data_IF_775328149422
#
_entry.id   IF_775328149422
#
_cell.length_a   1.000
_cell.length_b   1.000
_cell.length_c   1.000
_cell.angle_alpha   90.00
_cell.angle_beta   90.00
_cell.angle_gamma   90.00
#
_symmetry.space_group_name_H-M   'P 1'
#
loop_
_entity.id
_entity.type
_entity.pdbx_description
1 polymer ?
#
# COMPACT_ATOMS: atom_id res chain seq x y z
N UNK A 1 -23.39 -18.65 -9.44
CA UNK A 1 -22.38 -16.97 -9.26
C UNK A 1 -23.45 -15.90 -10.69
N UNK A 2 -24.08 -14.90 -10.41
CA UNK A 2 -24.52 -14.18 -10.99
C UNK A 2 -23.41 -12.94 -12.02
N UNK A 3 -23.52 -12.60 -13.40
CA UNK A 3 -22.61 -12.17 -13.43
C UNK A 3 -22.31 -10.62 -12.79
N UNK A 4 -23.06 -9.72 -12.30
CA UNK A 4 -23.02 -8.94 -11.12
C UNK A 4 -22.13 -8.98 -10.26
N UNK A 5 -22.25 -10.27 -9.82
CA UNK A 5 -21.33 -10.64 -8.29
C UNK A 5 -20.09 -11.35 -8.69
N UNK A 6 -19.84 -11.86 -10.02
CA UNK A 6 -18.58 -12.02 -10.34
C UNK A 6 -18.05 -10.33 -10.76
N UNK A 7 -19.10 -9.39 -11.48
CA UNK A 7 -18.02 -7.93 -11.69
C UNK A 7 -17.54 -7.51 -10.35
N UNK A 8 -18.89 -7.57 -9.17
CA UNK A 8 -18.08 -7.25 -7.57
C UNK A 8 -17.28 -7.65 -7.40
N UNK A 9 -16.62 -8.95 -7.48
CA UNK A 9 -15.75 -10.11 -6.79
C UNK A 9 -14.49 -9.43 -7.65
N UNK A 10 -14.63 -9.41 -8.80
CA UNK A 10 -13.45 -8.65 -9.92
C UNK A 10 -12.92 -7.36 -9.69
N UNK A 11 -14.03 -6.24 -9.41
CA UNK A 11 -13.93 -5.04 -8.88
C UNK A 11 -13.34 -4.57 -7.68
N UNK A 12 -13.54 -5.58 -7.02
CA UNK A 12 -13.26 -5.76 -5.26
C UNK A 12 -11.80 -5.72 -5.18
N UNK A 13 -11.77 -7.17 -5.93
CA UNK A 13 -9.79 -7.69 -6.26
C UNK A 13 -9.01 -6.39 -6.72
N UNK A 14 -9.40 -5.97 -7.91
CA UNK A 14 -8.78 -4.81 -8.26
C UNK A 14 -8.51 -3.60 -7.53
N UNK A 15 -9.83 -2.96 -6.69
CA UNK A 15 -9.25 -1.94 -5.68
C UNK A 15 -7.94 -2.26 -5.26
N UNK A 16 -7.92 -3.31 -4.46
CA UNK A 16 -6.42 -3.61 -4.02
C UNK A 16 -5.10 -4.08 -4.36
N UNK A 17 -5.43 -5.03 -5.66
CA UNK A 17 -4.47 -5.33 -6.67
C UNK A 17 -3.64 -4.31 -7.42
N UNK A 18 -4.39 -3.32 -7.73
CA UNK A 18 -3.84 -1.94 -8.61
C UNK A 18 -2.75 -1.54 -7.94
N UNK A 19 -2.66 -1.55 -6.37
CA UNK A 19 -1.95 -0.57 -5.73
C UNK A 19 -0.63 -1.15 -5.77
N UNK A 20 -0.06 -2.56 -6.37
CA UNK A 20 1.10 -2.95 -7.20
C UNK A 20 1.96 -2.40 -8.35
N UNK A 21 0.84 -1.20 -9.13
CA UNK A 21 1.10 -0.51 -9.80
C UNK A 21 2.28 0.39 -9.14
N UNK A 22 2.21 0.68 -7.90
CA UNK A 22 3.36 0.97 -7.13
C UNK A 22 4.51 0.85 -7.27
N UNK A 23 4.75 -0.40 -8.06
CA UNK A 23 6.22 -1.04 -8.74
C UNK A 23 6.54 -0.68 -9.54
N UNK A 24 5.92 -0.07 -10.62
CA UNK A 24 6.02 0.51 -12.18
C UNK A 24 6.82 1.82 -11.80
N UNK A 25 5.87 2.91 -10.76
CA UNK A 25 5.93 4.19 -10.65
C UNK A 25 5.42 4.37 -9.13
N UNK A 26 5.84 5.55 -8.69
CA UNK A 26 5.88 5.97 -7.05
C UNK A 26 4.44 5.75 -6.60
N UNK A 27 3.54 6.88 -7.19
CA UNK A 27 2.29 7.25 -7.64
C UNK A 27 1.52 5.88 -7.60
N UNK A 28 1.75 4.87 -8.38
CA UNK A 28 0.87 3.41 -9.09
C UNK A 28 -0.04 3.19 -7.83
N UNK A 29 0.63 2.83 -6.54
CA UNK A 29 0.47 2.56 -5.63
C UNK A 29 -1.10 3.20 -4.78
N UNK A 30 -0.88 4.54 -5.26
CA UNK A 30 -2.47 5.51 -4.99
C UNK A 30 -3.30 5.03 -6.40
N UNK A 31 -2.74 5.42 -7.32
CA UNK A 31 -3.52 5.57 -8.22
C UNK A 31 -4.36 4.52 -9.01
N UNK A 32 -3.85 3.43 -8.58
CA UNK A 32 -3.95 2.07 -9.19
C UNK A 32 -5.63 2.12 -8.40
N UNK A 33 -5.96 1.85 -7.25
CA UNK A 33 -6.96 1.94 -6.56
C UNK A 33 -7.88 2.77 -6.10
N UNK A 34 -7.45 3.95 -6.33
CA UNK A 34 -8.37 5.16 -7.09
C UNK A 34 -9.22 4.91 -8.14
N UNK A 35 -8.26 4.99 -8.78
CA UNK A 35 -9.08 4.70 -10.52
C UNK A 35 -9.60 3.36 -10.49
N UNK A 36 -9.58 2.16 -10.04
CA UNK A 36 -10.01 0.77 -9.67
C UNK A 36 -11.89 0.69 -9.29
N UNK A 37 -11.42 2.03 -8.01
CA UNK A 37 -13.13 2.57 -7.31
C UNK A 37 -13.79 3.31 -7.97
N UNK A 38 -13.40 4.33 -8.85
CA UNK A 38 -14.03 5.50 -9.17
C UNK A 38 -14.56 5.15 -10.37
N UNK A 39 -13.64 4.06 -11.12
CA UNK A 39 -14.38 3.58 -12.49
C UNK A 39 -16.01 2.91 -12.14
N UNK A 40 -15.77 2.41 -11.37
CA UNK A 40 -17.27 1.19 -11.27
C UNK A 40 -18.07 1.97 -9.72
N UNK A 41 -17.87 2.46 -8.76
CA UNK A 41 -18.41 3.28 -8.03
C UNK A 41 -20.00 3.21 -8.06
N UNK A 42 -20.14 3.75 -9.15
CA UNK A 42 -21.32 4.21 -9.76
C UNK A 42 -22.90 3.01 -9.91
N UNK A 43 -22.08 1.83 -10.67
CA UNK A 43 -22.13 0.66 -10.91
C UNK A 43 -22.42 -0.05 -9.98
N UNK A 44 -21.67 -0.41 -8.94
CA UNK A 44 -21.26 -1.52 -8.09
C UNK A 44 -21.00 -0.68 -6.61
N UNK A 45 -21.80 -0.14 -5.94
CA UNK A 45 -21.95 0.05 -4.48
C UNK A 45 -20.41 -0.53 -3.45
N UNK A 46 -21.08 -1.75 -4.01
CA UNK A 46 -20.44 -2.61 -3.04
C UNK A 46 -18.95 -2.85 -2.82
N UNK A 47 -18.19 -2.06 -4.31
CA UNK A 47 -17.33 -2.43 -3.98
C UNK A 47 -16.28 -0.48 -2.98
N UNK A 48 -16.97 -0.37 -3.04
CA UNK A 48 -16.91 0.92 -2.14
C UNK A 48 -16.51 0.43 -0.94
N UNK A 49 -16.44 -0.09 -0.07
CA UNK A 49 -15.35 -0.33 0.69
C UNK A 49 -13.88 -0.74 0.62
N UNK A 50 -13.78 -1.89 -0.31
CA UNK A 50 -12.27 -2.13 -1.18
C UNK A 50 -11.91 -0.99 -1.50
N UNK A 51 -12.34 0.09 -2.17
CA UNK A 51 -11.79 1.04 -2.63
C UNK A 51 -11.20 2.12 -1.21
N UNK A 52 -11.94 2.47 -0.66
CA UNK A 52 -11.76 2.90 0.57
C UNK A 52 -10.57 2.34 1.33
N UNK A 53 -10.96 1.47 1.72
CA UNK A 53 -9.87 0.51 2.90
C UNK A 53 -8.21 0.16 2.16
N UNK A 54 -8.44 0.21 1.06
CA UNK A 54 -7.03 0.33 -0.15
C UNK A 54 -6.56 1.35 0.37
N UNK A 55 -7.39 2.61 -0.35
CA UNK A 55 -6.86 3.57 -0.69
C UNK A 55 -6.10 4.29 0.73
N UNK A 56 -6.96 4.17 1.99
CA UNK A 56 -6.33 4.41 3.09
C UNK A 56 -5.25 3.42 3.65
N UNK A 57 -4.88 2.43 3.38
CA UNK A 57 -3.73 1.52 3.88
C UNK A 57 -2.98 2.46 3.01
N UNK A 58 -2.93 2.34 1.58
CA UNK A 58 -1.65 3.50 0.35
C UNK A 58 -1.57 4.26 1.41
N UNK A 59 -1.91 5.22 1.35
CA UNK A 59 -1.60 6.24 1.97
C UNK A 59 -1.20 6.24 3.42
N UNK A 60 -1.35 5.23 4.24
CA UNK A 60 -0.63 4.98 5.29
C UNK A 60 0.83 4.56 5.16
N UNK A 61 0.82 3.45 3.98
CA UNK A 61 1.97 2.95 3.62
C UNK A 61 3.14 4.00 3.81
N UNK A 62 2.70 5.02 2.31
CA UNK A 62 3.08 5.90 1.64
C UNK A 62 3.68 6.96 3.06
N UNK A 63 3.00 7.40 3.48
CA UNK A 63 3.39 8.52 5.33
C UNK A 63 4.14 7.56 5.63
N UNK A 64 4.28 6.16 6.46
CA UNK A 64 5.41 5.73 7.11
C UNK A 64 6.48 5.66 6.05
N UNK A 65 6.44 5.33 4.94
CA UNK A 65 7.28 5.67 3.96
C UNK A 65 8.30 6.77 3.95
N UNK A 66 7.49 8.00 3.97
CA UNK A 66 7.88 9.24 3.61
C UNK A 66 8.45 9.62 4.88
N UNK A 67 7.80 9.07 6.42
CA UNK A 67 8.65 9.33 7.83
C UNK A 67 10.44 8.85 7.81
N UNK A 68 9.89 7.47 7.18
CA UNK A 68 10.83 6.48 7.23
C UNK A 68 12.79 7.14 6.24
N UNK A 69 12.11 7.62 5.21
CA UNK A 69 12.89 8.35 4.37
C UNK A 69 13.21 9.59 4.60
N UNK A 70 12.73 10.12 5.39
CA UNK A 70 13.02 11.45 6.58
C UNK A 70 13.86 11.14 7.24
N UNK A 71 14.04 10.06 8.23
CA UNK A 71 14.97 9.68 9.41
C UNK A 71 15.98 9.05 8.58
N UNK A 72 15.71 8.45 7.39
CA UNK A 72 17.14 8.02 7.09
C UNK A 72 18.44 9.28 6.17
N UNK A 73 17.59 9.77 5.60
CA UNK A 73 19.20 10.63 4.67
C UNK A 73 19.63 11.37 5.96
N UNK A 74 19.41 11.82 7.09
CA UNK A 74 19.79 12.64 7.92
C UNK A 74 20.96 11.58 8.70
N UNK A 75 20.68 10.33 8.87
CA UNK A 75 21.28 9.42 9.50
C UNK A 75 22.77 8.97 8.47
N UNK A 76 22.10 8.74 6.98
CA UNK A 76 23.33 8.25 6.21
C UNK A 76 24.43 9.30 6.37
N UNK A 77 23.83 10.66 6.08
CA UNK A 77 25.37 11.51 6.27
C UNK A 77 25.54 11.82 7.03
N UNK A 78 25.08 11.81 8.58
CA UNK A 78 26.18 11.36 9.42
C UNK A 78 26.77 10.64 9.68
N UNK A 79 26.22 9.14 9.22
CA UNK A 79 27.44 8.23 9.33
C UNK A 79 28.83 8.08 8.01
N UNK A 80 28.51 8.98 6.91
CA UNK A 80 29.18 9.16 5.72
C UNK A 80 30.11 10.25 7.00
N UNK A 81 30.28 11.61 7.73
CA UNK A 81 30.54 12.14 7.97
C UNK A 81 31.78 11.98 9.45
N UNK A 82 30.89 11.45 10.32
CA UNK A 82 31.56 10.96 11.68
C UNK A 82 32.13 9.73 11.46
N UNK A 83 32.05 8.64 10.75
CA UNK A 83 32.24 7.17 10.71
C UNK A 83 31.60 6.18 11.87
N UNK A 84 31.75 5.33 12.19
CA UNK A 84 31.93 4.38 13.70
C UNK A 84 30.20 4.02 13.26
N UNK A 85 29.66 3.79 14.67
CA UNK A 85 28.45 2.90 14.87
C UNK A 85 27.04 3.38 14.09
N UNK A 86 27.11 4.48 13.56
CA UNK A 86 26.63 5.19 12.66
C UNK A 86 26.13 4.79 11.36
N UNK A 87 27.73 4.96 10.60
CA UNK A 87 27.53 4.29 9.25
C UNK A 87 27.45 3.01 9.32
N UNK A 88 26.91 2.02 9.92
CA UNK A 88 26.01 0.91 9.84
C UNK A 88 24.41 0.87 9.56
N UNK A 89 24.47 2.24 10.30
CA UNK A 89 22.59 2.47 10.42
C UNK A 89 22.37 3.50 9.34
N UNK A 90 23.18 4.05 8.94
CA UNK A 90 22.74 4.42 7.46
C UNK A 90 23.22 3.94 6.65
N UNK A 91 24.07 2.97 6.09
CA UNK A 91 24.47 2.09 4.82
C UNK A 91 23.65 0.88 4.67
N UNK A 92 22.13 1.32 5.06
CA UNK A 92 20.60 0.45 4.15
C UNK A 92 20.98 -0.90 5.31
N UNK A 93 22.05 -1.18 5.93
CA UNK A 93 21.07 -2.46 7.27
C UNK A 93 20.38 -2.37 7.76
N UNK A 94 20.22 -0.84 8.47
CA UNK A 94 19.55 -0.59 9.39
C UNK A 94 18.26 0.49 8.87
N UNK A 95 17.51 1.44 9.00
CA UNK A 95 16.00 2.35 8.39
C UNK A 95 16.03 1.86 7.01
N UNK A 96 17.13 1.47 5.62
CA UNK A 96 16.87 1.59 4.76
C UNK A 96 16.25 -0.35 4.38
N UNK A 97 16.95 -1.15 5.07
CA UNK A 97 15.62 -2.34 5.56
C UNK A 97 14.82 -2.12 6.10
N UNK A 98 14.13 -1.92 6.81
CA UNK A 98 12.99 -1.04 7.64
C UNK A 98 12.32 -0.78 6.37
N UNK A 99 12.44 0.50 6.02
CA UNK A 99 11.81 0.85 4.57
C UNK A 99 11.38 0.01 3.03
N UNK A 100 12.24 -0.91 2.93
CA UNK A 100 12.01 -1.69 1.97
C UNK A 100 11.05 -2.84 3.02
N UNK A 101 10.99 -3.36 4.15
CA UNK A 101 9.84 -4.67 4.67
C UNK A 101 8.86 -3.76 4.79
N UNK A 102 8.55 -2.82 4.93
CA UNK A 102 7.25 -1.83 5.40
C UNK A 102 6.75 -2.10 3.58
N UNK A 103 7.17 -1.52 2.94
CA UNK A 103 6.52 -1.52 1.37
C UNK A 103 6.78 -2.80 0.96
N UNK A 104 7.46 -3.68 1.01
CA UNK A 104 6.97 -5.38 0.84
C UNK A 104 5.89 -6.15 1.50
N UNK A 105 5.75 -5.95 2.98
CA UNK A 105 4.61 -5.96 3.46
C UNK A 105 3.26 -5.77 2.91
N UNK A 106 3.91 -4.58 2.63
CA UNK A 106 2.44 -3.51 1.93
C UNK A 106 1.93 -4.29 0.49
N UNK A 107 2.73 -4.56 -0.19
CA UNK A 107 2.40 -5.06 -1.21
C UNK A 107 2.06 -6.63 -1.19
N UNK A 108 2.14 -7.52 -0.57
CA UNK A 108 1.90 -8.81 0.29
C UNK A 108 0.62 -8.88 0.97
N UNK A 109 0.38 -7.55 1.78
CA UNK A 109 -0.88 -7.57 1.93
C UNK A 109 -1.91 -7.14 0.88
N UNK A 110 -1.81 -6.42 0.08
CA UNK A 110 -2.88 -6.13 -0.92
C UNK A 110 -2.86 -6.74 -2.06
N UNK A 111 -2.02 -7.99 -2.23
CA UNK A 111 -2.29 -9.47 -2.91
C UNK A 111 -3.07 -10.25 -1.27
N UNK A 112 -2.93 -10.63 -0.31
CA UNK A 112 -3.82 -11.26 0.69
C UNK A 112 -5.18 -10.55 0.54
N UNK A 113 -5.51 -9.06 0.42
CA UNK A 113 -6.23 -8.25 0.46
C UNK A 113 -7.66 -8.76 -0.84
N UNK A 114 -6.65 -8.66 -2.04
CA UNK A 114 -6.94 -8.92 -3.02
C UNK A 114 -7.88 -10.12 -3.47
N UNK A 115 -6.95 -10.97 -3.31
CA UNK A 115 -7.33 -13.03 -3.58
C UNK A 115 -8.85 -12.97 -2.31
N UNK A 116 -8.74 -12.09 -0.65
CA UNK A 116 -9.89 -12.57 0.08
C UNK A 116 -10.84 -11.88 -0.80
N UNK A 117 -10.64 -10.64 -1.59
CA UNK A 117 -12.11 -9.53 -2.09
C UNK A 117 -12.46 -10.73 -3.33
N UNK A 118 -11.76 -11.26 -4.02
CA UNK A 118 -11.75 -12.00 -5.14
C UNK A 118 -12.58 -13.72 -4.82
N UNK A 119 -12.59 -13.73 -3.39
CA UNK A 119 -13.23 -15.25 -2.69
C UNK A 119 -14.94 -14.17 -2.04
N UNK A 120 -15.00 -13.02 -1.98
CA UNK A 120 -16.26 -12.46 -1.64
C UNK A 120 -15.84 -11.93 -0.31
N UNK A 121 -14.47 -11.92 0.15
CA UNK A 121 -14.13 -11.58 1.54
C UNK A 121 -14.03 -10.15 1.95
N UNK A 122 -14.08 -9.53 2.89
CA UNK A 122 -13.23 -7.98 3.36
C UNK A 122 -11.99 -8.13 4.03
N UNK A 123 -11.25 -7.37 3.33
CA UNK A 123 -9.88 -7.63 4.12
C UNK A 123 -9.58 -6.33 4.96
N UNK A 124 -9.32 -6.13 5.93
CA UNK A 124 -9.21 -5.24 6.89
C UNK A 124 -7.56 -5.06 7.37
N UNK A 125 -7.00 -3.89 6.44
CA UNK A 125 -5.61 -3.83 6.58
C UNK A 125 -5.09 -3.54 8.06
N UNK A 126 -3.93 -4.79 8.57
CA UNK A 126 -3.36 -4.00 9.92
C UNK A 126 -2.67 -3.04 9.65
N UNK A 127 -2.64 -1.82 10.84
CA UNK A 127 -2.28 -0.81 11.32
C UNK A 127 -2.28 0.45 9.94
N UNK A 128 -3.85 0.63 9.32
CA UNK A 128 -4.71 0.95 8.56
C UNK A 128 -5.17 2.32 9.42
N UNK A 129 -4.38 3.47 8.99
CA UNK A 129 -5.30 4.86 9.29
C UNK A 129 -6.16 4.76 8.00
N UNK A 130 -7.84 5.39 8.67
CA UNK A 130 -8.69 5.46 8.04
C UNK A 130 -8.88 6.94 7.60
N UNK A 131 -8.54 7.33 6.70
CA UNK A 131 -8.95 8.96 6.03
C UNK A 131 -9.94 8.90 6.02
N UNK A 132 -10.63 8.47 4.44
CA UNK A 132 -12.03 8.16 4.08
C UNK A 132 -12.36 7.33 5.04
N UNK A 133 -13.83 7.62 5.40
CA UNK A 133 -14.95 7.33 5.92
C UNK A 133 -15.91 6.39 4.73
#
# INVERSE_FOLDING_TARGET
>A
MTTREQDVRTWSMLCHISALAGLLFSLGSLLGPLLAWQLKKNELPEIEEHGKESLNFQITVILVSWILKFIFVPVIGAGLLFGGPFSAIGNGLGIGSVYLLVNLLGWILAVVAGIQANNGGFYRYPLCIRFIK
#
